data_IF_468962269542
#
_entry.id   IF_468962269542
#
_cell.length_a   1.000
_cell.length_b   1.000
_cell.length_c   1.000
_cell.angle_alpha   90.00
_cell.angle_beta   90.00
_cell.angle_gamma   90.00
#
_symmetry.space_group_name_H-M   'P 1'
#
loop_
_entity.id
_entity.type
_entity.pdbx_description
1 polymer ?
#
# COMPACT_ATOMS: atom_id res chain seq x y z
N UNK A 1 -5.87 20.73 4.47
CA UNK A 1 -5.03 19.47 3.47
C UNK A 1 -5.40 19.30 2.64
N UNK A 2 -4.66 19.00 1.16
CA UNK A 2 -5.16 19.33 0.27
C UNK A 2 -5.70 17.89 0.07
N UNK A 3 -6.82 17.92 -1.02
CA UNK A 3 -7.34 16.14 -1.08
C UNK A 3 -6.29 14.87 -2.30
N UNK A 4 -5.85 14.27 -2.05
CA UNK A 4 -5.24 13.63 -2.72
C UNK A 4 -6.06 12.69 -4.09
N UNK A 5 -6.88 12.43 -3.30
CA UNK A 5 -7.97 10.97 -4.05
C UNK A 5 -9.30 11.12 -3.75
N UNK A 6 -10.29 11.01 -4.48
CA UNK A 6 -11.04 10.58 -4.24
C UNK A 6 -12.14 9.63 -5.35
N UNK A 7 -12.92 9.00 -4.52
CA UNK A 7 -13.93 7.52 -4.76
C UNK A 7 -15.34 7.92 -4.78
N UNK A 8 -15.78 8.25 -6.08
CA UNK A 8 -17.45 7.90 -5.72
C UNK A 8 -18.36 7.14 -6.31
N UNK A 9 -19.13 6.32 -5.36
CA UNK A 9 -19.54 5.28 -5.73
C UNK A 9 -19.17 4.11 -6.36
N UNK A 10 -18.37 3.40 -6.39
CA UNK A 10 -16.78 2.66 -6.43
C UNK A 10 -17.69 1.62 -6.86
N UNK A 11 -18.02 0.75 -7.61
CA UNK A 11 -18.36 -0.54 -7.43
C UNK A 11 -17.23 -1.52 -8.13
N UNK A 12 -17.26 -2.68 -7.75
CA UNK A 12 -16.72 -3.79 -8.46
C UNK A 12 -16.93 -5.36 -8.50
N UNK A 13 -17.52 -5.66 -9.43
CA UNK A 13 -18.83 -6.86 -9.56
C UNK A 13 -17.90 -7.63 -10.04
N UNK A 14 -18.02 -9.44 -9.49
CA UNK A 14 -17.35 -10.19 -10.10
C UNK A 14 -18.42 -11.17 -10.82
N UNK A 15 -18.21 -11.59 -12.04
CA UNK A 15 -19.31 -12.90 -12.43
C UNK A 15 -18.29 -14.20 -12.37
N UNK A 16 -19.49 -14.76 -11.68
CA UNK A 16 -18.66 -16.02 -11.11
C UNK A 16 -19.86 -17.15 -11.35
N UNK A 17 -19.68 -18.35 -11.94
CA UNK A 17 -20.80 -19.24 -12.06
C UNK A 17 -21.62 -19.75 -10.54
N UNK A 18 -21.76 -19.28 -9.72
CA UNK A 18 -22.63 -18.99 -8.84
C UNK A 18 -23.61 -18.00 -8.81
N UNK A 19 -23.72 -16.58 -9.74
CA UNK A 19 -24.04 -15.38 -9.65
C UNK A 19 -23.03 -14.65 -9.53
N UNK A 20 -23.35 -13.48 -9.38
CA UNK A 20 -22.75 -11.96 -9.46
C UNK A 20 -22.25 -11.42 -7.90
N UNK A 21 -20.58 -11.76 -7.66
CA UNK A 21 -20.12 -10.69 -6.49
C UNK A 21 -20.13 -9.80 -6.51
N UNK A 22 -20.75 -8.91 -5.64
CA UNK A 22 -20.67 -7.40 -5.39
C UNK A 22 -19.43 -7.54 -4.11
N UNK A 23 -18.16 -7.35 -4.81
CA UNK A 23 -17.13 -6.91 -4.12
C UNK A 23 -16.97 -5.67 -3.54
N UNK A 24 -17.23 -4.47 -4.45
CA UNK A 24 -17.41 -2.80 -4.06
C UNK A 24 -18.91 -2.91 -4.31
N UNK A 25 -19.80 -2.42 -3.23
CA UNK A 25 -21.23 -1.56 -3.85
C UNK A 25 -21.39 -0.46 -3.36
N UNK A 26 -20.67 0.48 -4.16
CA UNK A 26 -21.14 2.03 -3.82
C UNK A 26 -20.11 2.76 -2.87
N UNK A 27 -18.43 2.79 -3.02
CA UNK A 27 -17.81 2.98 -2.19
C UNK A 27 -17.49 4.48 -2.10
N UNK A 28 -17.96 5.43 -1.36
CA UNK A 28 -17.71 6.41 -1.52
C UNK A 28 -16.65 6.96 -0.40
N UNK A 29 -14.95 7.58 -1.01
CA UNK A 29 -14.14 7.71 0.09
C UNK A 29 -12.93 8.86 -0.46
N UNK A 30 -13.01 9.59 0.13
CA UNK A 30 -11.65 10.68 0.19
C UNK A 30 -10.43 10.81 0.68
N UNK A 31 -9.20 11.10 0.59
CA UNK A 31 -7.86 10.60 1.42
C UNK A 31 -7.16 12.04 1.21
N UNK A 32 -6.91 12.67 2.24
CA UNK A 32 -5.90 13.89 2.07
C UNK A 32 -4.49 13.59 2.01
N UNK A 33 -3.69 14.34 1.50
CA UNK A 33 -2.35 13.92 1.17
C UNK A 33 -1.48 14.35 3.20
N UNK A 34 -0.90 13.17 3.66
CA UNK A 34 -0.10 12.78 4.54
C UNK A 34 -1.19 12.08 5.65
N UNK A 35 -2.44 11.54 4.95
CA UNK A 35 -3.25 10.54 5.94
C UNK A 35 -2.57 9.57 5.91
N UNK A 36 -2.98 8.71 7.09
CA UNK A 36 -2.69 7.17 7.28
C UNK A 36 -3.96 6.35 7.18
N UNK A 37 -4.55 6.24 6.60
CA UNK A 37 -5.71 5.20 6.85
C UNK A 37 -5.23 3.81 6.96
N UNK A 38 -6.25 3.32 8.10
CA UNK A 38 -6.26 2.01 8.41
C UNK A 38 -7.37 1.63 8.14
N UNK A 39 -7.50 0.57 7.02
CA UNK A 39 -8.59 0.05 6.15
C UNK A 39 -8.95 -1.49 6.94
N UNK A 40 -9.97 -1.45 7.95
CA UNK A 40 -10.57 -2.68 8.83
C UNK A 40 -11.82 -3.00 8.31
N UNK A 41 -11.76 -4.94 8.53
CA UNK A 41 -13.08 -5.47 8.17
C UNK A 41 -12.93 -6.90 8.50
N UNK A 42 -13.48 -7.75 7.96
CA UNK A 42 -13.90 -9.09 8.35
C UNK A 42 -13.11 -9.54 7.09
N UNK A 43 -12.11 -10.99 6.70
CA UNK A 43 -12.00 -11.55 5.33
C UNK A 43 -13.25 -11.23 4.42
N UNK A 44 -13.29 -11.56 3.43
CA UNK A 44 -13.88 -10.81 2.22
C UNK A 44 -15.02 -10.15 2.33
N UNK A 45 -14.35 -8.77 3.30
CA UNK A 45 -15.26 -7.72 3.23
C UNK A 45 -15.13 -6.81 1.96
N UNK A 46 -14.43 -6.65 1.26
CA UNK A 46 -13.78 -5.99 0.15
C UNK A 46 -12.54 -5.25 0.02
N UNK A 47 -11.83 -5.20 1.46
CA UNK A 47 -10.90 -4.39 1.44
C UNK A 47 -9.28 -5.15 0.53
N UNK A 48 -9.11 -6.27 0.09
CA UNK A 48 -8.12 -6.29 -1.04
C UNK A 48 -8.64 -5.83 -2.41
N UNK A 49 -9.80 -5.84 -2.80
CA UNK A 49 -10.15 -5.53 -4.05
C UNK A 49 -10.36 -3.95 -4.06
N UNK A 50 -10.63 -2.93 -2.68
CA UNK A 50 -10.61 -1.44 -2.52
C UNK A 50 -8.70 -1.19 -3.02
N UNK A 51 -7.81 -2.03 -2.54
CA UNK A 51 -6.60 -1.80 -2.58
C UNK A 51 -6.22 -1.60 -4.37
N UNK A 52 -6.44 -2.99 -4.76
CA UNK A 52 -6.56 -3.15 -6.40
C UNK A 52 -7.32 -2.17 -7.08
N UNK A 53 -8.26 -1.49 -6.69
CA UNK A 53 -8.86 -0.41 -7.24
C UNK A 53 -8.30 1.20 -7.12
N UNK A 54 -8.12 1.23 -5.82
CA UNK A 54 -6.85 2.53 -5.24
C UNK A 54 -5.36 2.17 -6.77
N UNK A 55 -4.85 1.05 -6.27
CA UNK A 55 -3.61 0.61 -7.45
C UNK A 55 -3.58 0.40 -8.51
N UNK A 56 -4.74 0.60 -9.10
CA UNK A 56 -5.61 0.60 -10.35
C UNK A 56 -4.94 -0.45 -10.83
N UNK A 57 -4.63 -1.79 -10.39
CA UNK A 57 -4.18 -3.36 -10.54
C UNK A 57 -5.34 -3.69 -11.11
N UNK A 58 -7.30 -3.25 -10.74
CA UNK A 58 -8.02 -3.70 -10.81
C UNK A 58 -8.72 -2.20 -10.98
N UNK A 59 -9.49 -2.66 -12.17
CA UNK A 59 -10.58 -1.43 -12.64
C UNK A 59 -12.29 -1.70 -11.93
N UNK A 60 -12.46 -0.52 -11.72
CA UNK A 60 -14.40 -0.62 -10.95
C UNK A 60 -14.67 -0.55 -12.27
N UNK A 61 -16.16 -1.37 -11.79
CA UNK A 61 -16.89 -1.60 -12.94
C UNK A 61 -18.40 -0.54 -13.16
N UNK A 62 -18.13 0.12 -11.68
CA UNK A 62 -18.94 1.66 -11.87
C UNK A 62 -18.21 2.62 -10.52
N UNK A 63 -18.67 3.96 -11.08
CA UNK A 63 -18.19 5.34 -10.11
C UNK A 63 -17.21 5.99 -11.00
N UNK A 64 -16.20 7.05 -10.20
CA UNK A 64 -15.38 7.89 -10.47
C UNK A 64 -14.73 7.49 -9.64
N UNK A 65 -12.88 7.76 -9.99
CA UNK A 65 -12.01 7.72 -9.01
C UNK A 65 -10.70 8.86 -9.97
N UNK A 66 -10.98 9.82 -8.83
CA UNK A 66 -10.11 11.01 -8.85
C UNK A 66 -8.59 10.97 -8.06
N UNK A 67 -7.39 11.20 -9.01
CA UNK A 67 -6.03 11.50 -8.17
C UNK A 67 -5.73 12.40 -8.62
N UNK A 68 -5.33 13.37 -7.68
CA UNK A 68 -4.56 14.60 -7.86
C UNK A 68 -5.17 15.62 -9.17
N UNK A 69 -6.92 15.54 -8.84
CA UNK A 69 -7.52 16.04 -9.71
C UNK A 69 -7.86 16.05 -11.25
N UNK A 70 -7.00 14.42 -11.46
CA UNK A 70 -7.57 13.69 -13.08
C UNK A 70 -8.01 12.58 -12.43
N UNK A 71 -8.87 12.12 -13.69
CA UNK A 71 -9.25 10.55 -13.48
C UNK A 71 -8.26 9.89 -14.23
N UNK A 72 -8.34 8.61 -12.93
CA UNK A 72 -7.15 6.99 -12.78
C UNK A 72 -7.62 6.27 -14.40
N UNK A 73 -6.81 6.32 -14.73
CA UNK A 73 -6.91 5.44 -16.14
C UNK A 73 -7.59 4.22 -16.08
N UNK A 74 -8.76 3.80 -16.64
CA UNK A 74 -9.65 2.19 -16.29
C UNK A 74 -9.15 1.00 -17.36
N UNK A 75 -9.10 1.66 -18.70
CA UNK A 75 -8.84 0.98 -20.11
C UNK A 75 -7.91 0.66 -20.94
N UNK A 76 -6.81 1.44 -20.52
CA UNK A 76 -5.63 1.26 -21.30
C UNK A 76 -4.49 0.58 -20.14
N UNK A 77 -4.06 -0.41 -20.61
CA UNK A 77 -3.12 -1.57 -19.82
C UNK A 77 -1.79 -0.44 -19.70
N UNK A 78 -1.56 0.44 -20.57
CA UNK A 78 -0.38 1.08 -20.45
C UNK A 78 -0.40 2.40 -18.96
N UNK A 79 -1.65 3.09 -19.64
CA UNK A 79 -1.94 4.18 -18.61
C UNK A 79 -2.11 3.60 -17.41
N UNK A 80 -2.47 2.62 -17.23
CA UNK A 80 -2.89 2.20 -15.96
C UNK A 80 -1.17 1.65 -15.25
N UNK A 81 0.03 1.48 -16.26
CA UNK A 81 1.31 0.86 -15.46
C UNK A 81 2.02 2.19 -15.77
N UNK A 82 1.69 3.11 -15.99
CA UNK A 82 2.51 4.36 -15.75
C UNK A 82 2.14 5.16 -14.30
N UNK A 83 0.51 4.62 -14.64
CA UNK A 83 0.08 5.14 -12.99
C UNK A 83 0.52 4.93 -11.63
N UNK A 84 0.37 3.50 -11.92
CA UNK A 84 1.50 2.59 -11.31
C UNK A 84 2.97 2.90 -10.56
N UNK A 85 3.45 3.24 -11.34
CA UNK A 85 4.49 3.56 -11.80
C UNK A 85 4.98 4.51 -10.83
N UNK A 86 4.39 5.75 -11.38
CA UNK A 86 4.17 7.39 -10.85
C UNK A 86 4.74 7.47 -9.74
N UNK A 87 2.55 6.54 -9.23
CA UNK A 87 1.79 7.54 -7.81
C UNK A 87 2.01 6.76 -6.98
N UNK A 88 2.05 4.98 -7.11
CA UNK A 88 1.64 3.60 -6.03
C UNK A 88 2.90 3.02 -5.32
N UNK A 89 2.94 3.04 -4.34
CA UNK A 89 4.36 1.96 -3.89
C UNK A 89 3.17 1.30 -3.62
N UNK A 90 3.25 -0.07 -3.38
CA UNK A 90 2.80 -1.04 -2.98
C UNK A 90 3.65 -1.99 -2.10
N UNK A 91 3.26 -2.81 -0.59
CA UNK A 91 3.68 -3.23 0.11
C UNK A 91 2.78 -4.95 0.02
N UNK A 92 3.30 -5.52 -0.05
CA UNK A 92 2.45 -6.81 0.35
C UNK A 92 2.40 -7.94 1.68
N UNK A 93 1.99 -8.56 1.42
CA UNK A 93 1.68 -9.49 2.86
C UNK A 93 3.01 -10.15 3.03
N UNK A 94 3.38 -11.28 1.50
CA UNK A 94 3.94 -12.16 1.35
C UNK A 94 5.26 -11.59 1.02
N UNK A 95 5.77 -10.30 1.22
CA UNK A 95 7.07 -9.68 0.83
C UNK A 95 7.50 -9.24 -0.50
N UNK A 96 7.35 -10.49 -1.38
CA UNK A 96 7.50 -10.26 -3.00
C UNK A 96 8.69 -9.90 -3.07
N UNK A 97 9.82 -10.11 -2.28
CA UNK A 97 11.14 -9.57 -2.50
C UNK A 97 11.76 -10.97 -3.93
N UNK A 98 12.48 -10.41 -4.72
CA UNK A 98 13.30 -11.45 -5.63
C UNK A 98 14.42 -11.93 -4.58
N UNK A 99 14.31 -13.33 -4.71
CA UNK A 99 15.10 -14.21 -4.14
C UNK A 99 16.79 -14.17 -4.46
N UNK A 100 17.14 -14.24 -5.95
CA UNK A 100 18.08 -13.48 -6.42
C UNK A 100 18.76 -12.69 -6.31
N UNK A 101 18.12 -11.55 -6.28
CA UNK A 101 18.45 -10.10 -6.16
C UNK A 101 19.02 -9.61 -4.68
N UNK A 102 20.20 -9.40 -3.97
CA UNK A 102 20.45 -8.63 -2.86
C UNK A 102 18.80 -7.91 -2.31
N UNK A 103 19.27 -7.52 -0.31
CA UNK A 103 18.75 -6.50 -0.48
C UNK A 103 18.30 -5.20 -0.95
N UNK A 104 19.72 -5.19 -1.39
CA UNK A 104 19.82 -3.10 -2.34
C UNK A 104 19.50 -3.32 -3.34
N UNK A 105 19.80 -4.92 -4.48
CA UNK A 105 18.96 -4.57 -5.54
C UNK A 105 17.55 -4.67 -5.67
N UNK A 106 17.14 -5.46 -4.62
CA UNK A 106 15.80 -5.55 -5.26
C UNK A 106 15.01 -3.96 -4.78
N UNK A 107 16.10 -3.06 -3.88
CA UNK A 107 15.15 -1.57 -4.12
C UNK A 107 15.70 -1.01 -4.85
N UNK A 108 16.99 -1.01 -5.61
CA UNK A 108 17.43 -0.41 -6.68
C UNK A 108 16.78 -0.73 -8.08
N UNK A 109 16.14 -1.82 -8.36
CA UNK A 109 15.60 -2.43 -9.67
C UNK A 109 14.20 -1.79 -9.23
N UNK A 110 13.62 -1.19 -8.91
CA UNK A 110 12.28 -0.07 -8.73
C UNK A 110 12.75 1.23 -8.99
N UNK A 111 14.24 1.91 -8.65
CA UNK A 111 14.23 3.13 -9.15
C UNK A 111 14.62 2.80 -11.32
N UNK A 112 15.51 1.57 -10.71
CA UNK A 112 15.59 1.32 -12.36
C UNK A 112 14.29 1.03 -13.28
N UNK A 113 13.55 0.49 -13.01
CA UNK A 113 12.06 0.08 -13.58
C UNK A 113 11.05 2.10 -13.55
N UNK A 114 11.65 2.92 -12.62
CA UNK A 114 10.93 4.31 -12.79
C UNK A 114 11.96 5.21 -13.80
N UNK A 115 12.61 4.71 -13.98
CA UNK A 115 14.04 5.38 -15.13
C UNK A 115 14.76 6.47 -14.44
N UNK A 116 14.81 6.56 -12.66
CA UNK A 116 15.56 7.30 -11.71
C UNK A 116 16.95 6.18 -10.96
N UNK A 117 17.95 5.62 -11.12
CA UNK A 117 18.63 5.08 -11.02
C UNK A 117 19.33 5.47 -9.92
N UNK A 118 19.03 5.39 -8.48
CA UNK A 118 19.75 6.15 -7.66
C UNK A 118 20.66 5.52 -6.26
N UNK A 119 21.78 4.50 -6.35
CA UNK A 119 22.09 3.86 -5.11
C UNK A 119 22.10 4.74 -4.20
N UNK A 120 22.68 5.80 -4.22
CA UNK A 120 22.89 6.69 -2.56
C UNK A 120 21.49 6.43 -1.96
N UNK A 121 20.44 7.21 -2.73
CA UNK A 121 19.35 6.78 -2.12
C UNK A 121 18.64 5.32 -1.92
N UNK A 122 19.04 4.36 -2.31
CA UNK A 122 18.83 2.93 -2.17
C UNK A 122 19.31 2.58 -0.58
N UNK A 123 20.69 3.25 -0.14
CA UNK A 123 21.22 2.89 0.59
C UNK A 123 21.04 3.84 1.87
N UNK A 124 20.44 5.16 1.76
CA UNK A 124 19.87 5.44 2.27
C UNK A 124 18.26 4.95 3.19
N UNK A 125 17.84 4.23 1.94
CA UNK A 125 16.65 3.80 2.25
C UNK A 125 16.61 2.79 3.21
N UNK A 126 17.77 2.35 3.26
CA UNK A 126 18.20 1.04 4.04
C UNK A 126 18.74 1.32 5.56
N UNK A 127 19.47 2.19 5.23
CA UNK A 127 19.73 2.62 6.47
C UNK A 127 18.23 3.44 6.97
N UNK A 128 17.26 3.79 7.15
CA UNK A 128 16.12 4.55 7.64
C UNK A 128 15.28 3.04 8.07
N UNK A 129 15.05 2.01 6.97
CA UNK A 129 14.94 0.46 7.47
C UNK A 129 15.85 0.03 8.65
N UNK A 130 17.30 0.42 8.96
CA UNK A 130 17.74 -0.11 10.21
C UNK A 130 18.33 -1.53 9.32
N UNK A 131 18.69 -1.32 8.08
CA UNK A 131 19.09 -2.64 7.44
C UNK A 131 20.10 -2.69 6.49
N UNK A 132 21.10 -1.20 6.71
CA UNK A 132 22.59 -1.00 5.94
C UNK A 132 23.18 -2.33 5.49
N UNK A 133 23.68 -2.60 7.21
CA UNK A 133 24.46 -4.04 7.40
C UNK A 133 24.29 -5.33 6.92
N UNK A 134 22.88 -5.26 6.10
CA UNK A 134 22.26 -6.56 5.35
C UNK A 134 22.03 -6.57 3.60
N UNK A 135 22.81 -4.98 3.02
CA UNK A 135 22.72 -5.05 1.91
C UNK A 135 23.44 -5.79 0.95
N UNK A 136 24.42 -6.82 1.35
CA UNK A 136 24.96 -7.43 0.28
C UNK A 136 24.03 -8.74 0.38
N UNK A 137 23.00 -9.04 1.38
CA UNK A 137 22.79 -10.74 2.02
C UNK A 137 21.55 -10.58 0.96
N UNK A 138 21.07 -12.22 0.57
CA UNK A 138 19.74 -12.45 -0.18
C UNK A 138 18.63 -12.20 0.89
N UNK A 139 17.06 -12.12 0.87
CA UNK A 139 15.67 -12.35 0.81
C UNK A 139 16.17 -13.60 1.99
N UNK A 140 17.00 -14.67 1.26
CA UNK A 140 16.66 -15.97 2.55
C UNK A 140 17.82 -16.21 3.79
N UNK A 141 18.31 -14.83 3.52
CA UNK A 141 19.73 -14.53 4.72
C UNK A 141 19.10 -13.75 5.56
N UNK A 142 17.57 -13.48 5.48
CA UNK A 142 17.41 -12.35 6.95
C UNK A 142 15.84 -12.83 7.29
N UNK A 143 15.73 -11.99 8.54
CA UNK A 143 14.91 -12.80 9.00
C UNK A 143 13.06 -12.13 8.47
N UNK A 144 12.09 -12.43 8.53
CA UNK A 144 10.43 -11.85 7.87
C UNK A 144 10.40 -10.41 8.45
N UNK A 145 10.48 -10.59 9.53
CA UNK A 145 10.85 -9.03 9.78
C UNK A 145 11.51 -8.19 9.10
N UNK A 146 13.01 -8.22 8.71
CA UNK A 146 14.06 -7.34 7.73
C UNK A 146 13.11 -7.63 6.50
N UNK A 147 12.86 -9.16 6.18
CA UNK A 147 12.57 -8.98 4.50
C UNK A 147 11.16 -8.00 4.52
N UNK A 148 9.95 -8.01 5.66
CA UNK A 148 9.28 -6.80 5.06
C UNK A 148 9.67 -5.38 5.68
N UNK A 149 10.68 -4.95 6.29
CA UNK A 149 11.44 -4.26 6.32
C UNK A 149 12.23 -3.64 4.89
N UNK A 150 12.65 -4.82 4.02
CA UNK A 150 13.37 -4.42 2.81
C UNK A 150 11.91 -4.04 1.93
N UNK A 151 11.15 -4.88 1.72
CA UNK A 151 9.67 -4.54 0.77
C UNK A 151 9.05 -3.19 0.91
N UNK A 152 9.23 -3.00 2.13
CA UNK A 152 8.69 -0.76 2.89
C UNK A 152 10.12 -0.22 2.09
N UNK A 153 10.94 -0.34 2.00
CA UNK A 153 12.14 0.59 1.80
C UNK A 153 12.48 0.51 0.12
N UNK A 154 11.56 -0.66 -0.22
CA UNK A 154 11.51 -1.15 -2.01
C UNK A 154 10.41 -0.47 -2.35
N UNK A 155 9.27 -0.22 -1.77
CA UNK A 155 8.14 0.47 -2.35
C UNK A 155 7.91 2.14 -2.10
N UNK A 156 8.60 2.55 -1.50
CA UNK A 156 8.85 3.82 -1.32
C UNK A 156 10.27 4.67 -2.36
N UNK A 157 11.09 3.39 -2.54
CA UNK A 157 12.16 3.68 -3.20
C UNK A 157 12.15 5.05 -4.59
N UNK A 158 11.13 4.96 -5.23
CA UNK A 158 10.53 5.83 -6.78
C UNK A 158 9.79 7.15 -5.91
N UNK A 159 9.90 7.08 -4.75
CA UNK A 159 9.14 8.49 -4.03
C UNK A 159 7.91 8.51 -4.47
N UNK A 160 6.95 6.84 -4.21
CA UNK A 160 5.66 7.30 -4.73
C UNK A 160 4.58 8.41 -3.75
N UNK A 161 3.29 9.16 -4.33
CA UNK A 161 2.42 9.82 -3.99
C UNK A 161 1.74 9.00 -2.29
N UNK A 162 1.26 7.56 -2.83
CA UNK A 162 0.42 6.93 -2.14
C UNK A 162 1.43 5.46 -1.79
N UNK A 163 1.05 5.18 -0.87
CA UNK A 163 1.44 3.53 0.10
C UNK A 163 0.41 2.82 0.22
N UNK A 164 0.36 1.98 -0.45
CA UNK A 164 -0.62 0.34 0.14
C UNK A 164 -0.40 0.02 0.40
N UNK A 165 -0.47 -1.14 1.81
CA UNK A 165 -0.51 -1.83 2.03
C UNK A 165 -1.44 -3.36 2.33
N UNK A 166 -1.48 -4.38 2.22
CA UNK A 166 -1.94 -5.28 2.40
C UNK A 166 -1.77 -6.74 3.31
N UNK A 167 -2.21 -6.36 4.69
CA UNK A 167 -2.04 -7.25 6.07
C UNK A 167 -0.60 -7.33 5.99
N UNK A 168 0.59 -6.24 5.95
CA UNK A 168 1.47 -5.94 6.15
C UNK A 168 2.26 -6.92 7.73
N UNK A 169 1.65 -7.60 8.51
CA UNK A 169 2.32 -8.11 9.79
C UNK A 169 1.19 -9.24 9.97
N UNK A 170 0.56 -9.65 9.44
CA UNK A 170 -0.11 -11.18 8.95
C UNK A 170 0.63 -12.39 9.42
N UNK A 171 2.08 -12.11 9.26
CA UNK A 171 2.82 -13.28 9.08
C UNK A 171 4.09 -13.14 10.03
N UNK A 172 3.64 -11.77 11.23
CA UNK A 172 5.27 -11.42 12.13
C UNK A 172 4.23 -11.85 13.54
N UNK A 173 5.54 -11.84 14.73
CA UNK A 173 5.29 -11.69 15.92
C UNK A 173 4.41 -10.45 16.50
N UNK A 174 3.87 -9.93 17.78
CA UNK A 174 3.68 -8.60 17.87
C UNK A 174 4.79 -7.69 18.07
N UNK A 175 5.94 -8.40 18.40
CA UNK A 175 6.90 -7.13 18.58
C UNK A 175 7.42 -7.11 17.25
N UNK A 176 7.77 -7.69 16.37
CA UNK A 176 8.09 -7.61 15.05
C UNK A 176 6.96 -6.55 14.32
N UNK A 177 6.20 -7.15 14.68
CA UNK A 177 4.78 -6.20 13.89
C UNK A 177 4.88 -4.72 14.04
N UNK A 178 4.76 -4.68 15.66
CA UNK A 178 5.25 -3.43 16.18
C UNK A 178 6.13 -2.28 15.29
N UNK A 179 7.44 -3.14 15.46
CA UNK A 179 8.77 -2.86 14.67
C UNK A 179 8.94 -2.12 13.19
N UNK A 180 8.50 -3.20 12.82
CA UNK A 180 7.78 -3.10 11.05
C UNK A 180 6.63 -1.68 10.89
N UNK A 181 5.00 -1.45 11.57
CA UNK A 181 4.95 -0.16 11.47
C UNK A 181 5.72 0.53 11.72
N UNK A 182 6.21 0.94 13.16
CA UNK A 182 7.03 2.17 13.43
C UNK A 182 8.16 2.80 12.22
N UNK A 183 8.77 1.86 11.74
CA UNK A 183 9.68 1.57 10.44
C UNK A 183 8.40 2.79 9.08
N UNK A 184 7.60 1.93 8.81
CA UNK A 184 6.43 2.30 7.87
C UNK A 184 5.99 3.72 8.26
N UNK A 185 5.59 4.01 9.68
CA UNK A 185 5.43 5.34 9.68
C UNK A 185 6.32 6.40 9.71
N UNK A 186 7.42 6.44 10.50
CA UNK A 186 8.51 7.14 10.45
C UNK A 186 8.60 7.33 8.86
N UNK A 187 8.74 6.24 7.81
CA UNK A 187 9.26 6.25 6.53
C UNK A 187 7.99 7.28 5.67
N UNK A 188 6.57 6.99 6.28
CA UNK A 188 5.96 7.89 5.00
C UNK A 188 5.33 9.33 5.98
N UNK A 189 5.97 9.60 7.03
CA UNK A 189 6.08 11.11 7.67
C UNK A 189 7.36 12.12 6.81
N UNK A 190 8.65 10.74 6.93
CA UNK A 190 9.82 11.73 6.52
C UNK A 190 9.25 12.09 5.24
N UNK A 191 9.20 10.84 4.34
CA UNK A 191 8.92 11.45 2.74
C UNK A 191 7.64 11.87 2.20
N UNK A 192 6.42 12.34 3.02
CA UNK A 192 5.61 13.13 2.71
C UNK A 192 4.56 11.80 2.11
N UNK A 193 4.38 10.78 2.42
CA UNK A 193 3.90 9.90 1.56
C UNK A 193 2.38 9.38 2.30
N UNK A 194 1.28 9.54 1.88
CA UNK A 194 -0.06 9.32 2.19
C UNK A 194 -0.07 7.35 2.09
N UNK A 195 -0.70 6.90 2.94
CA UNK A 195 -0.82 5.36 3.02
C UNK A 195 -2.01 5.23 3.39
N UNK A 196 -2.72 3.98 3.10
CA UNK A 196 -3.73 3.14 3.12
C UNK A 196 -3.23 1.42 3.49
N UNK A 197 -3.54 1.65 4.58
CA UNK A 197 -3.03 0.05 5.17
C UNK A 197 -4.51 -1.10 5.36
N UNK A 198 -4.60 -2.37 4.83
CA UNK A 198 -5.63 -2.78 5.28
C UNK A 198 -5.22 -3.61 6.33
N UNK A 199 -5.75 -4.10 7.43
CA UNK A 199 -5.51 -4.83 8.48
C UNK A 199 -7.06 -5.79 8.62
N UNK A 200 -6.50 -6.44 9.55
CA UNK A 200 -7.63 -6.99 10.62
C UNK A 200 -7.46 -7.10 12.05
N UNK A 201 -6.52 -6.95 12.17
CA UNK A 201 -5.56 -6.40 13.61
C UNK A 201 -6.33 -4.87 13.95
N UNK A 202 -7.21 -4.57 14.99
CA UNK A 202 -7.58 -3.21 15.39
C UNK A 202 -6.51 -2.93 16.57
N UNK A 203 -5.40 -3.30 16.58
CA UNK A 203 -4.14 -2.76 17.67
C UNK A 203 -2.97 -2.01 16.60
N UNK A 204 -3.20 -2.32 15.00
CA UNK A 204 -2.54 -1.11 14.42
C UNK A 204 -3.77 0.11 14.01
N UNK A 205 -4.46 0.37 14.53
CA UNK A 205 -5.56 1.75 14.83
C UNK A 205 -4.45 2.62 14.89
N UNK A 206 -3.50 2.66 16.07
CA UNK A 206 -2.77 4.18 16.85
C UNK A 206 -1.57 4.51 16.03
N UNK A 207 -1.35 3.58 14.65
CA UNK A 207 0.00 3.81 13.56
C UNK A 207 -0.75 4.66 12.76
N UNK A 208 -2.26 4.63 12.56
CA UNK A 208 -3.07 5.74 11.53
C UNK A 208 -3.56 6.73 12.02
N UNK A 209 -3.81 7.50 11.32
CA UNK A 209 -5.02 9.13 11.55
C UNK A 209 -6.20 9.10 11.74
N UNK A 210 -6.47 7.77 10.66
CA UNK A 210 -8.07 7.71 10.25
C UNK A 210 -8.40 6.21 10.21
N UNK A 211 -8.98 5.66 10.64
CA UNK A 211 -9.91 4.24 10.65
C UNK A 211 -10.65 4.29 9.47
N UNK A 212 -11.42 3.31 8.82
CA UNK A 212 -12.17 2.94 8.11
C UNK A 212 -12.69 1.55 8.11
N UNK A 213 -14.15 1.34 8.60
CA UNK A 213 -14.30 0.20 8.84
C UNK A 213 -15.57 -0.08 7.62
N UNK A 214 -15.05 -1.18 6.80
CA UNK A 214 -15.32 -2.12 5.78
C UNK A 214 -16.06 -3.45 6.05
N UNK A 215 -17.51 -3.85 5.48
CA UNK A 215 -18.02 -4.67 5.73
C UNK A 215 -19.06 -5.34 4.57
N UNK A 216 -19.36 -6.62 3.79
CA UNK A 216 -20.23 -6.35 2.80
C UNK A 216 -19.84 -5.55 1.52
N UNK A 217 -18.54 -4.64 1.21
CA UNK A 217 -18.37 -3.75 0.25
C UNK A 217 -18.78 -2.61 0.25
N UNK A 218 -19.27 -2.26 1.58
CA UNK A 218 -20.06 -1.07 2.33
C UNK A 218 -18.94 -0.30 3.47
N UNK A 219 -18.83 0.93 3.27
CA UNK A 219 -17.99 1.11 4.47
C UNK A 219 -18.89 1.38 5.32
N UNK A 220 -18.92 0.47 6.35
CA UNK A 220 -19.33 0.93 7.73
C UNK A 220 -19.61 2.52 8.84
N UNK A 221 -18.03 2.04 9.07
CA UNK A 221 -17.74 3.59 9.63
C UNK A 221 -16.70 4.78 9.37
N UNK A 222 -16.45 5.66 8.98
CA UNK A 222 -14.84 6.24 9.11
C UNK A 222 -14.63 7.48 9.99
N UNK A 223 -13.84 7.14 11.27
CA UNK A 223 -13.49 7.77 11.96
C UNK A 223 -11.98 8.33 12.13
N UNK A 224 -11.80 9.50 12.64
CA UNK A 224 -10.28 10.18 12.62
C UNK A 224 -9.96 9.20 13.97
N UNK A 225 -8.89 8.54 13.99
CA UNK A 225 -7.91 9.03 14.89
C UNK A 225 -7.28 9.77 15.89
N UNK A 226 -8.08 9.86 17.64
CA UNK A 226 -7.33 11.03 17.93
C UNK A 226 -5.98 10.44 18.50
N UNK A 227 -5.33 11.69 18.76
CA UNK A 227 -3.75 11.55 18.89
C UNK A 227 -3.88 11.04 20.81
#
# INVERSE_FOLDING_TARGET
MDKLLEMKNIQRFYSTPAGVVKALDGINIDISEGERVILLGPSGSGKTTLLNCLSALDSPTGGSYVFQGSEVPRNRSEDMTSFRRENIGYVFQFFNLLQDLTVLENISLIQELAGNKDQSRAIDLLKMVGLESEKDRFPGEISGGQQQRVAIARSIAKKPTLLLGDELTGNLDTETSSKVMQVLVEACEKENITAVLVTHDESLIRYGTRVIRIDSGKIQSDEQVLP
#
